data_IF_852397982428
#
_entry.id   IF_852397982428
#
_cell.length_a   1.000
_cell.length_b   1.000
_cell.length_c   1.000
_cell.angle_alpha   90.00
_cell.angle_beta   90.00
_cell.angle_gamma   90.00
#
_symmetry.space_group_name_H-M   'P 1'
#
loop_
_entity.id
_entity.type
_entity.pdbx_description
1 polymer ?
#
# COMPACT_ATOMS: atom_id res chain seq x y z
N UNK A 1 -15.79 -29.80 -11.32
CA UNK A 1 -16.96 -28.87 -11.68
C UNK A 1 -17.33 -28.11 -10.04
N UNK A 2 -17.16 -28.75 -8.97
CA UNK A 2 -17.72 -28.16 -8.10
C UNK A 2 -16.94 -27.67 -6.92
N UNK A 3 -15.56 -27.16 -7.07
CA UNK A 3 -14.62 -26.88 -6.47
C UNK A 3 -14.13 -25.21 -7.02
N UNK A 4 -14.87 -25.33 -7.73
CA UNK A 4 -14.74 -23.19 -8.35
C UNK A 4 -15.66 -22.46 -8.06
N UNK A 5 -16.81 -23.01 -8.00
CA UNK A 5 -17.83 -22.05 -6.87
C UNK A 5 -17.12 -21.85 -5.62
N UNK A 6 -16.57 -22.51 -4.75
CA UNK A 6 -16.29 -22.05 -3.34
C UNK A 6 -14.79 -21.12 -3.72
N UNK A 7 -14.39 -21.15 -4.47
CA UNK A 7 -13.49 -20.28 -4.57
C UNK A 7 -13.67 -18.76 -4.76
N UNK A 8 -14.45 -18.57 -5.49
CA UNK A 8 -15.08 -17.64 -5.27
C UNK A 8 -15.82 -16.37 -4.44
N UNK A 9 -16.29 -17.54 -3.51
CA UNK A 9 -16.73 -17.12 -2.13
C UNK A 9 -16.29 -16.57 -1.35
N UNK A 10 -15.11 -17.37 -1.28
CA UNK A 10 -14.09 -16.23 -0.55
C UNK A 10 -13.47 -15.15 -0.40
N UNK A 11 -12.77 -14.98 -2.17
CA UNK A 11 -12.60 -13.72 -2.39
C UNK A 11 -14.18 -12.48 -1.93
N UNK A 12 -15.10 -12.89 -2.43
CA UNK A 12 -15.96 -11.78 -2.41
C UNK A 12 -16.43 -11.47 -0.80
N UNK A 13 -16.37 -12.90 0.19
CA UNK A 13 -16.59 -12.24 1.61
C UNK A 13 -15.35 -11.63 2.31
N UNK A 14 -14.22 -11.69 1.72
CA UNK A 14 -13.02 -10.79 2.32
C UNK A 14 -12.84 -9.48 1.83
N UNK A 15 -13.52 -8.99 0.28
CA UNK A 15 -13.86 -8.16 0.29
C UNK A 15 -14.75 -7.03 0.82
N UNK A 16 -16.18 -7.94 0.90
CA UNK A 16 -17.21 -7.83 1.58
C UNK A 16 -17.09 -7.74 3.32
N UNK A 17 -16.30 -8.27 3.80
CA UNK A 17 -15.58 -8.08 5.13
C UNK A 17 -14.90 -6.27 5.13
N UNK A 18 -14.17 -5.91 4.20
CA UNK A 18 -13.47 -4.93 4.03
C UNK A 18 -14.43 -3.85 4.22
N UNK A 19 -15.08 -3.80 3.01
CA UNK A 19 -16.13 -2.82 2.88
C UNK A 19 -17.42 -2.88 3.89
N UNK A 20 -17.53 -3.58 4.62
CA UNK A 20 -18.48 -3.84 5.84
C UNK A 20 -17.57 -2.42 7.34
N UNK A 21 -16.78 -3.46 7.07
CA UNK A 21 -16.13 -2.60 8.47
C UNK A 21 -16.03 -1.10 7.85
N UNK A 22 -15.70 -0.43 6.66
CA UNK A 22 -15.72 0.96 5.68
C UNK A 22 -17.21 1.33 6.50
N UNK A 23 -17.72 0.80 5.58
CA UNK A 23 -19.08 0.49 6.05
C UNK A 23 -20.13 1.22 7.64
N UNK A 24 -19.64 0.16 8.76
CA UNK A 24 -19.97 0.68 10.32
C UNK A 24 -18.87 2.12 10.65
N UNK A 25 -17.62 2.86 10.23
CA UNK A 25 -16.93 3.43 10.47
C UNK A 25 -17.30 5.14 9.81
N UNK A 26 -17.94 4.99 8.49
CA UNK A 26 -18.78 5.88 8.26
C UNK A 26 -19.99 5.58 8.71
N UNK A 27 -20.91 5.45 9.08
CA UNK A 27 -21.93 5.30 9.70
C UNK A 27 -21.66 6.11 10.78
N UNK A 28 -21.16 6.05 11.87
CA UNK A 28 -21.27 6.64 13.27
C UNK A 28 -20.57 7.60 13.14
N UNK A 29 -19.66 8.03 12.20
CA UNK A 29 -19.13 9.48 12.01
C UNK A 29 -20.58 10.13 11.24
N UNK A 30 -21.26 9.66 10.38
CA UNK A 30 -22.63 10.27 9.87
C UNK A 30 -23.56 10.66 10.64
N UNK A 31 -23.43 9.40 11.58
CA UNK A 31 -24.54 9.50 13.07
C UNK A 31 -24.52 11.11 13.88
N UNK A 32 -22.97 10.88 13.79
CA UNK A 32 -22.75 11.47 14.96
C UNK A 32 -22.76 13.33 14.21
N UNK A 33 -22.67 13.53 12.59
CA UNK A 33 -22.42 14.65 12.15
C UNK A 33 -24.49 15.45 11.98
N UNK A 34 -25.05 14.08 12.00
CA UNK A 34 -26.16 14.46 11.49
C UNK A 34 -27.20 14.59 12.99
N UNK A 35 -26.79 14.34 14.37
CA UNK A 35 -27.00 14.81 15.48
C UNK A 35 -25.90 16.05 16.21
N UNK A 36 -24.97 15.99 15.85
CA UNK A 36 -24.76 17.69 15.71
C UNK A 36 -25.33 19.13 14.95
N UNK A 37 -25.80 18.58 13.51
CA UNK A 37 -26.59 19.39 12.98
C UNK A 37 -27.80 19.57 13.17
N UNK A 38 -28.79 18.23 14.03
CA UNK A 38 -29.98 18.56 14.45
C UNK A 38 -30.34 18.87 16.30
N UNK A 39 -28.98 18.85 16.96
CA UNK A 39 -29.09 18.52 18.14
C UNK A 39 -28.20 20.06 18.60
N UNK A 40 -27.53 20.77 17.86
CA UNK A 40 -26.98 21.90 18.15
C UNK A 40 -25.74 21.66 19.15
N UNK A 41 -25.47 20.38 19.30
CA UNK A 41 -23.96 20.30 20.13
C UNK A 41 -22.68 20.60 19.68
N UNK A 42 -22.10 21.53 20.55
CA UNK A 42 -20.63 22.17 19.98
C UNK A 42 -19.58 21.20 19.64
N UNK A 43 -19.06 20.83 18.91
CA UNK A 43 -18.43 19.92 18.28
C UNK A 43 -16.60 20.64 19.00
N UNK A 44 -16.30 19.72 19.62
CA UNK A 44 -14.93 20.83 20.83
C UNK A 44 -14.15 19.97 19.97
N UNK A 45 -12.47 20.36 20.03
CA UNK A 45 -11.35 19.92 19.23
C UNK A 45 -11.19 18.75 19.69
N UNK A 46 -10.83 18.66 21.25
CA UNK A 46 -10.52 17.11 21.62
C UNK A 46 -11.33 15.98 21.39
N UNK A 47 -12.50 16.34 21.22
CA UNK A 47 -13.34 15.00 20.21
C UNK A 47 -13.19 14.95 18.75
N UNK A 48 -12.63 15.93 17.99
CA UNK A 48 -11.73 15.88 16.44
C UNK A 48 -11.04 14.87 16.54
N UNK A 49 -9.74 14.98 17.40
CA UNK A 49 -8.56 14.64 17.29
C UNK A 49 -8.77 12.54 17.35
N UNK A 50 -9.24 13.10 18.81
CA UNK A 50 -10.18 11.37 19.11
C UNK A 50 -10.49 10.46 18.01
N UNK A 51 -11.65 11.34 17.21
CA UNK A 51 -12.68 11.17 15.76
C UNK A 51 -11.59 10.25 15.28
N UNK A 52 -10.55 11.15 14.71
CA UNK A 52 -9.58 11.32 13.55
C UNK A 52 -8.63 10.14 14.03
N UNK A 53 -8.21 9.94 15.28
CA UNK A 53 -7.55 8.67 15.64
C UNK A 53 -8.27 7.95 15.68
N UNK A 54 -9.68 7.95 15.61
CA UNK A 54 -10.21 6.28 15.51
C UNK A 54 -10.38 5.62 14.17
N UNK A 55 -10.59 7.12 13.62
CA UNK A 55 -10.45 6.50 11.95
C UNK A 55 -9.74 6.17 11.53
N UNK A 56 -8.23 6.97 11.80
CA UNK A 56 -6.89 6.37 11.49
C UNK A 56 -6.37 5.18 12.00
N UNK A 57 -6.86 4.79 13.01
CA UNK A 57 -6.51 3.86 14.13
C UNK A 57 -6.91 2.28 13.81
N UNK A 58 -7.93 2.27 12.56
CA UNK A 58 -8.44 1.04 11.76
C UNK A 58 -7.25 0.68 10.59
N UNK A 59 -6.11 1.97 10.43
CA UNK A 59 -5.61 1.71 8.71
C UNK A 59 -4.10 1.17 9.05
N UNK A 60 -4.06 0.48 8.50
CA UNK A 60 -3.21 -0.34 8.21
C UNK A 60 -2.41 -0.81 7.33
N UNK A 61 -1.27 -0.25 6.57
CA UNK A 61 -0.68 -0.84 5.08
C UNK A 61 -0.24 0.44 4.62
N UNK A 62 -0.58 0.80 3.07
CA UNK A 62 -0.39 1.31 2.23
C UNK A 62 -0.47 2.98 2.70
N UNK A 63 -1.39 3.34 3.83
CA UNK A 63 -1.24 4.50 4.34
C UNK A 63 -0.09 5.37 5.01
N UNK A 64 1.09 3.69 5.66
CA UNK A 64 1.91 4.39 5.91
C UNK A 64 2.75 5.25 4.64
N UNK A 65 2.68 4.80 3.16
CA UNK A 65 3.38 5.32 2.30
C UNK A 65 2.38 7.21 1.92
N UNK A 66 1.66 6.90 2.41
CA UNK A 66 0.76 8.13 2.10
C UNK A 66 1.58 9.14 3.44
N UNK A 67 1.63 9.01 4.90
CA UNK A 67 2.57 9.52 5.82
C UNK A 67 3.60 9.76 5.51
N UNK A 68 4.66 8.96 4.79
CA UNK A 68 5.67 9.70 4.01
C UNK A 68 5.76 10.00 2.90
N UNK A 69 4.66 10.14 1.96
CA UNK A 69 4.55 11.36 1.24
C UNK A 69 4.08 12.67 1.45
N UNK A 70 2.95 12.54 2.41
CA UNK A 70 2.68 13.64 3.40
C UNK A 70 3.94 14.35 4.13
N UNK A 71 4.60 13.96 5.06
CA UNK A 71 5.68 14.39 5.98
C UNK A 71 6.71 15.41 4.97
N UNK A 72 6.62 14.56 3.35
CA UNK A 72 7.70 15.41 2.58
C UNK A 72 6.83 16.88 2.08
N UNK A 73 5.76 16.94 2.65
CA UNK A 73 4.81 18.62 1.64
C UNK A 73 4.33 19.01 3.17
N UNK A 74 5.20 20.55 3.10
CA UNK A 74 4.72 21.26 4.56
C UNK A 74 3.50 21.72 4.22
N UNK A 75 3.06 21.71 5.63
CA UNK A 75 1.73 22.24 5.94
C UNK A 75 0.45 21.61 5.22
N UNK A 76 0.54 20.22 4.91
CA UNK A 76 -0.20 19.56 3.80
C UNK A 76 -1.24 18.73 4.87
N UNK A 77 -1.00 18.74 5.63
CA UNK A 77 -2.03 18.29 7.13
C UNK A 77 -1.40 19.12 8.44
N UNK A 78 -2.27 19.72 9.45
CA UNK A 78 -1.68 20.26 10.43
C UNK A 78 -1.44 19.21 11.33
N UNK A 79 -0.21 19.77 11.92
CA UNK A 79 0.91 19.00 12.38
C UNK A 79 0.47 18.10 13.51
N UNK A 80 -0.83 17.83 14.05
CA UNK A 80 -1.04 16.73 14.86
C UNK A 80 -1.47 16.12 14.07
N UNK A 81 -2.12 15.89 12.78
CA UNK A 81 -2.17 14.33 12.12
C UNK A 81 -0.80 13.94 11.34
N UNK A 82 0.11 14.89 10.83
CA UNK A 82 1.20 14.43 10.62
C UNK A 82 2.22 13.36 11.50
N UNK A 83 2.09 13.80 12.66
CA UNK A 83 2.38 13.42 14.05
C UNK A 83 1.75 11.65 14.15
N UNK A 84 0.53 11.57 14.15
CA UNK A 84 -0.36 10.62 13.90
C UNK A 84 0.31 9.53 12.88
N UNK A 85 0.54 10.24 11.81
CA UNK A 85 0.67 9.32 10.58
C UNK A 85 1.53 8.94 10.53
N UNK A 86 2.95 10.00 10.82
CA UNK A 86 3.97 9.47 11.16
C UNK A 86 4.37 8.28 11.79
N UNK A 87 3.66 8.17 13.17
CA UNK A 87 3.58 7.04 13.87
C UNK A 87 3.09 5.35 13.60
N UNK A 88 2.16 5.71 12.23
CA UNK A 88 1.60 4.48 11.74
C UNK A 88 3.18 3.85 10.77
N UNK A 89 3.87 2.65 11.80
CA UNK A 89 4.57 2.07 11.21
C UNK A 89 3.60 0.92 10.76
N UNK A 90 4.47 0.22 9.65
CA UNK A 90 3.67 -0.99 9.10
C UNK A 90 4.43 -2.21 9.64
N UNK A 91 3.72 -3.09 10.83
CA UNK A 91 3.83 -3.87 11.20
C UNK A 91 3.31 -5.03 10.52
N UNK A 92 3.13 -4.91 9.12
CA UNK A 92 2.52 -6.07 8.37
C UNK A 92 3.30 -7.18 8.10
N UNK A 93 3.03 -8.55 9.35
CA UNK A 93 3.48 -9.67 9.05
C UNK A 93 4.10 -10.10 7.43
N UNK A 94 4.99 -10.77 7.25
CA UNK A 94 5.68 -11.15 6.11
C UNK A 94 4.18 -11.99 5.63
N UNK A 95 3.98 -12.15 4.20
CA UNK A 95 3.02 -13.43 3.88
C UNK A 95 3.98 -14.53 4.07
N UNK A 96 3.23 -15.35 4.61
CA UNK A 96 3.43 -16.82 4.40
C UNK A 96 4.15 -17.84 3.47
N UNK A 97 4.60 -18.43 3.61
CA UNK A 97 4.89 -19.28 2.37
C UNK A 97 3.92 -20.13 1.33
N UNK A 98 2.58 -20.25 1.95
CA UNK A 98 1.61 -20.88 0.71
C UNK A 98 1.59 -19.49 0.14
N UNK A 99 1.28 -18.33 0.39
CA UNK A 99 0.92 -17.37 -0.06
C UNK A 99 1.82 -16.53 -1.35
N UNK A 100 3.23 -16.90 -0.46
CA UNK A 100 4.51 -16.75 -1.64
C UNK A 100 4.05 -17.68 -3.05
N UNK A 101 4.67 -19.07 -2.41
CA UNK A 101 4.51 -19.70 -3.54
C UNK A 101 3.24 -19.55 -4.46
N UNK A 102 1.88 -19.27 -4.36
CA UNK A 102 0.76 -19.09 -4.67
C UNK A 102 0.66 -18.01 -5.90
N UNK A 103 1.38 -17.04 -5.34
CA UNK A 103 1.83 -15.63 -6.09
C UNK A 103 3.02 -15.52 -6.91
N UNK A 104 3.87 -16.27 -6.46
CA UNK A 104 4.96 -16.56 -7.94
C UNK A 104 4.51 -17.67 -8.80
N UNK A 105 3.63 -18.90 -8.78
CA UNK A 105 3.04 -19.35 -9.32
C UNK A 105 1.90 -18.57 -10.47
N UNK A 106 1.61 -17.45 -9.82
CA UNK A 106 0.24 -17.17 -11.07
C UNK A 106 1.49 -15.87 -12.01
N UNK A 107 2.56 -15.42 -11.37
CA UNK A 107 3.01 -14.69 -11.77
C UNK A 107 4.22 -14.74 -12.87
N UNK A 108 5.22 -15.83 -12.62
CA UNK A 108 6.09 -16.66 -13.29
C UNK A 108 4.96 -18.19 -13.78
N UNK A 109 4.50 -18.59 -13.66
CA UNK A 109 3.64 -20.15 -14.05
C UNK A 109 3.81 -21.13 -12.63
N UNK A 110 3.08 -22.43 -13.26
CA UNK A 110 3.56 -23.55 -12.21
C UNK A 110 4.79 -23.92 -11.94
N UNK A 111 5.46 -23.80 -12.91
CA UNK A 111 7.07 -24.52 -12.91
C UNK A 111 7.78 -23.24 -12.32
N UNK A 112 7.59 -22.06 -12.11
CA UNK A 112 8.07 -20.69 -11.66
C UNK A 112 9.60 -21.18 -11.09
N UNK A 113 9.99 -22.32 -10.42
CA UNK A 113 11.49 -22.83 -9.49
C UNK A 113 12.12 -23.26 -10.23
N UNK A 114 11.66 -23.53 -11.68
CA UNK A 114 12.69 -23.97 -12.54
C UNK A 114 13.54 -22.77 -13.29
N UNK A 115 12.69 -21.58 -13.25
CA UNK A 115 13.63 -20.64 -13.52
C UNK A 115 14.45 -19.65 -12.92
N UNK A 116 14.72 -20.28 -11.43
CA UNK A 116 15.61 -19.81 -10.66
C UNK A 116 16.59 -21.46 -9.86
N UNK A 117 17.47 -20.69 -9.47
CA UNK A 117 18.82 -21.97 -8.94
C UNK A 117 18.39 -22.27 -7.43
N UNK A 118 17.91 -21.12 -7.01
CA UNK A 118 17.56 -20.82 -5.40
C UNK A 118 16.12 -20.04 -5.28
N UNK A 119 15.47 -20.08 -4.29
CA UNK A 119 14.67 -19.11 -3.60
C UNK A 119 14.13 -19.53 -2.22
N UNK A 120 14.92 -18.56 -1.56
CA UNK A 120 14.37 -18.66 0.52
C UNK A 120 12.73 -18.54 0.49
N UNK A 121 12.36 -19.39 1.61
CA UNK A 121 11.07 -18.96 1.72
C UNK A 121 11.04 -18.14 2.63
N UNK A 122 11.86 -17.58 3.46
CA UNK A 122 12.17 -16.43 4.42
C UNK A 122 11.98 -15.21 3.85
N UNK A 123 11.12 -14.33 4.05
CA UNK A 123 11.42 -13.00 3.54
C UNK A 123 12.72 -12.48 4.03
N UNK A 124 13.73 -12.09 3.00
CA UNK A 124 15.17 -11.07 3.42
C UNK A 124 14.68 -9.47 4.18
N UNK A 125 13.34 -9.07 3.60
CA UNK A 125 12.79 -7.81 3.76
C UNK A 125 11.68 -7.55 3.58
N UNK A 126 10.93 -6.61 4.58
CA UNK A 126 10.11 -6.51 4.45
C UNK A 126 9.77 -4.91 3.03
N UNK A 127 8.75 -4.71 2.39
CA UNK A 127 9.02 -3.56 1.47
C UNK A 127 7.32 -2.69 1.72
N UNK A 128 7.19 -1.73 1.07
CA UNK A 128 6.44 -1.03 1.41
C UNK A 128 4.79 -1.97 1.19
N UNK A 129 4.69 -2.19 -0.29
CA UNK A 129 3.22 -3.25 -0.27
C UNK A 129 3.64 -4.30 -0.78
N UNK A 130 4.75 -5.06 0.17
CA UNK A 130 5.23 -6.17 -0.68
C UNK A 130 6.36 -6.93 0.35
N UNK A 131 7.21 -8.08 -0.07
CA UNK A 131 8.29 -8.09 0.95
C UNK A 131 9.35 -8.84 0.16
N UNK A 132 10.63 -8.73 0.14
CA UNK A 132 11.74 -9.29 -0.62
C UNK A 132 12.15 -10.65 -0.41
N UNK A 133 12.86 -11.49 -1.29
CA UNK A 133 13.44 -12.83 -1.33
C UNK A 133 14.49 -12.94 -1.56
N UNK A 134 15.63 -13.23 -0.92
CA UNK A 134 16.59 -13.64 -1.93
C UNK A 134 16.40 -15.09 -3.04
N UNK A 135 16.97 -15.04 -3.64
CA UNK A 135 17.27 -15.87 -4.67
C UNK A 135 18.45 -16.21 -5.25
N UNK A 136 18.59 -17.05 -6.49
CA UNK A 136 19.53 -17.18 -7.57
C UNK A 136 18.90 -17.44 -8.43
N UNK A 137 19.98 -16.79 -9.99
CA UNK A 137 19.55 -17.17 -10.65
C UNK A 137 19.94 -18.52 -11.31
N UNK A 138 19.66 -19.20 -12.31
CA UNK A 138 19.93 -20.86 -12.72
C UNK A 138 21.67 -20.55 -13.18
N UNK A 139 22.45 -19.74 -13.19
CA UNK A 139 23.89 -19.68 -13.58
C UNK A 139 24.43 -19.55 -12.15
N UNK A 140 23.70 -19.17 -11.01
CA UNK A 140 24.48 -19.16 -9.76
C UNK A 140 24.20 -17.33 -9.00
N UNK A 141 24.03 -16.61 -9.81
CA UNK A 141 24.63 -15.49 -9.91
C UNK A 141 22.89 -15.07 -8.76
N UNK A 142 23.21 -14.01 -7.38
CA UNK A 142 22.62 -13.63 -6.74
C UNK A 142 21.48 -12.85 -7.39
N UNK A 143 20.17 -13.21 -5.93
CA UNK A 143 18.49 -12.41 -6.90
C UNK A 143 18.33 -11.88 -5.84
N UNK A 144 17.47 -10.73 -5.86
CA UNK A 144 16.23 -10.31 -4.89
C UNK A 144 15.25 -9.91 -6.02
N UNK A 145 13.94 -10.88 -5.31
CA UNK A 145 12.59 -10.92 -5.80
C UNK A 145 11.79 -10.06 -4.86
N UNK A 146 11.48 -9.12 -5.24
CA UNK A 146 10.38 -8.26 -4.30
C UNK A 146 8.81 -8.79 -4.83
N UNK A 147 8.17 -8.95 -4.20
CA UNK A 147 6.85 -9.37 -4.41
C UNK A 147 5.52 -9.27 -3.56
N UNK A 148 4.82 -8.34 -4.36
CA UNK A 148 3.53 -7.44 -3.97
C UNK A 148 2.55 -8.64 -2.81
N UNK A 149 2.38 -7.94 -1.67
CA UNK A 149 1.11 -8.60 -1.09
C UNK A 149 0.08 -8.86 -1.87
N UNK A 150 -0.67 -10.10 -1.05
CA UNK A 150 -2.08 -10.23 -1.92
C UNK A 150 -3.63 -9.28 -1.69
N UNK A 151 -3.95 -9.13 -3.06
CA UNK A 151 -4.94 -8.09 -2.95
C UNK A 151 -4.59 -6.09 -2.64
N UNK A 152 -3.07 -5.95 -3.03
CA UNK A 152 -3.06 -4.40 -2.41
C UNK A 152 -3.55 -3.56 -3.34
N UNK A 153 -3.87 -3.50 -4.85
CA UNK A 153 -5.04 -2.81 -5.33
C UNK A 153 -6.08 -2.65 -4.51
N UNK A 154 -6.94 -3.69 -4.28
CA UNK A 154 -7.98 -3.14 -3.33
C UNK A 154 -7.81 -2.51 -1.98
N UNK A 155 -6.52 -2.67 -1.28
CA UNK A 155 -6.43 -2.34 0.16
C UNK A 155 -5.85 -0.91 -0.17
N UNK A 156 -5.02 -0.44 -1.26
CA UNK A 156 -4.99 1.03 -1.90
C UNK A 156 -6.67 2.10 -1.73
N UNK A 157 -7.17 1.13 -2.55
CA UNK A 157 -8.23 2.06 -3.46
C UNK A 157 -9.17 2.13 -2.00
N UNK A 158 -9.45 1.28 -1.01
CA UNK A 158 -9.81 1.15 0.22
C UNK A 158 -9.26 2.14 1.11
N UNK A 159 -7.81 2.10 1.54
CA UNK A 159 -7.37 3.78 2.26
C UNK A 159 -7.42 5.21 1.38
N UNK A 160 -6.98 5.30 0.09
CA UNK A 160 -7.61 6.44 -0.60
C UNK A 160 -8.94 6.70 -0.54
N UNK A 161 -9.88 5.67 0.01
CA UNK A 161 -11.69 6.29 0.53
C UNK A 161 -11.55 6.84 1.52
N UNK A 162 -10.97 6.51 2.56
CA UNK A 162 -11.08 6.98 3.84
C UNK A 162 -10.37 7.87 4.20
N UNK A 163 -9.10 8.30 3.13
CA UNK A 163 -7.90 9.80 3.22
C UNK A 163 -9.22 10.54 2.72
N UNK A 164 -9.75 10.34 1.17
CA UNK A 164 -10.86 11.78 1.01
C UNK A 164 -11.61 11.92 2.07
N UNK A 165 -12.36 10.85 2.73
CA UNK A 165 -13.39 11.14 3.88
C UNK A 165 -12.87 12.27 4.74
N UNK A 166 -11.76 11.89 5.27
CA UNK A 166 -11.13 12.78 6.27
C UNK A 166 -10.52 14.06 5.57
N UNK A 167 -10.17 14.68 4.54
CA UNK A 167 -9.84 15.86 3.86
C UNK A 167 -11.36 16.51 3.20
N UNK A 168 -12.12 15.77 3.46
CA UNK A 168 -13.91 16.56 3.08
C UNK A 168 -13.95 16.75 4.78
N UNK A 169 -13.72 15.87 5.57
CA UNK A 169 -14.20 17.20 7.17
C UNK A 169 -12.88 18.06 7.44
N UNK A 170 -11.92 17.95 7.17
CA UNK A 170 -11.08 18.39 7.02
C UNK A 170 -11.14 19.98 6.32
N UNK A 171 -11.87 20.07 4.76
CA UNK A 171 -12.25 21.50 4.33
C UNK A 171 -13.38 21.84 5.32
N UNK A 172 -14.03 21.38 5.52
CA UNK A 172 -15.37 21.57 6.03
C UNK A 172 -15.06 23.07 7.61
N UNK A 173 -13.72 22.64 8.33
CA UNK A 173 -12.91 23.37 9.36
C UNK A 173 -12.39 24.40 8.56
N UNK A 174 -11.51 24.24 7.75
CA UNK A 174 -10.64 25.48 7.33
C UNK A 174 -10.59 25.69 5.65
N UNK A 175 -11.66 26.15 5.09
CA UNK A 175 -12.01 26.49 4.24
C UNK A 175 -10.65 27.40 3.38
N UNK A 176 -9.68 28.12 4.22
CA UNK A 176 -8.73 28.46 2.93
C UNK A 176 -7.92 27.21 2.00
N UNK A 177 -8.25 25.73 2.69
CA UNK A 177 -7.12 25.01 2.48
C UNK A 177 -8.36 23.96 1.40
N UNK A 178 -7.56 23.26 0.18
CA UNK A 178 -8.09 22.63 -0.75
C UNK A 178 -7.35 21.59 -0.59
N UNK A 179 -7.81 20.41 0.01
CA UNK A 179 -7.07 19.04 0.13
C UNK A 179 -7.28 18.06 -1.13
N UNK A 180 -8.46 18.29 -2.09
CA UNK A 180 -8.95 17.22 -3.40
C UNK A 180 -7.45 17.52 -4.14
N UNK A 181 -6.57 18.34 -4.00
CA UNK A 181 -5.46 17.92 -4.91
C UNK A 181 -3.93 17.80 -4.44
N UNK A 182 -4.05 17.41 -2.80
CA UNK A 182 -3.21 16.54 -2.42
C UNK A 182 -3.54 15.16 -2.53
N UNK A 183 -5.22 14.89 -2.38
CA UNK A 183 -5.57 13.58 -2.53
C UNK A 183 -5.14 12.89 -3.87
N UNK A 184 -5.05 13.39 -5.09
CA UNK A 184 -5.40 13.59 -6.12
C UNK A 184 -3.79 12.78 -6.75
N UNK A 185 -2.62 13.75 -5.95
CA UNK A 185 -1.15 13.79 -5.75
C UNK A 185 -0.86 12.11 -4.81
N UNK A 186 -1.44 12.06 -4.13
CA UNK A 186 -0.89 10.78 -3.11
C UNK A 186 -2.10 9.50 -3.54
N UNK A 187 -3.23 9.68 -4.35
CA UNK A 187 -3.56 8.46 -4.86
C UNK A 187 -2.78 8.38 -6.29
N UNK A 188 -2.65 8.78 -7.01
CA UNK A 188 -1.59 8.69 -7.81
C UNK A 188 -0.16 7.98 -7.46
N UNK A 189 0.47 8.78 -6.59
CA UNK A 189 1.42 7.99 -6.33
C UNK A 189 1.35 6.55 -5.51
N UNK A 190 0.32 6.46 -5.16
CA UNK A 190 -0.26 4.72 -4.31
C UNK A 190 -0.24 4.01 -5.40
N UNK A 191 -0.91 4.37 -6.48
CA UNK A 191 -1.31 3.53 -7.57
C UNK A 191 -0.14 3.63 -8.06
N UNK A 192 1.29 4.29 -8.58
CA UNK A 192 2.10 3.90 -9.08
C UNK A 192 3.23 2.78 -8.60
N UNK A 193 3.32 2.95 -6.92
CA UNK A 193 3.71 1.37 -6.01
C UNK A 193 3.63 0.59 -6.18
N UNK A 194 2.33 0.16 -6.76
CA UNK A 194 1.56 -1.14 -7.70
C UNK A 194 1.92 -1.67 -8.83
N UNK A 195 2.59 -0.94 -9.65
CA UNK A 195 3.06 -1.25 -10.92
C UNK A 195 4.58 -0.95 -11.11
N UNK A 196 4.65 -2.32 -10.98
CA UNK A 196 6.27 -2.85 -10.68
C UNK A 196 6.73 -3.05 -12.14
N UNK A 197 6.07 -2.69 -13.54
CA UNK A 197 6.12 -2.96 -14.63
C UNK A 197 7.65 -0.97 -14.85
N UNK A 198 6.49 -0.06 -13.85
CA UNK A 198 6.68 1.43 -14.28
C UNK A 198 8.06 1.25 -12.98
N UNK A 199 8.15 0.62 -12.03
CA UNK A 199 9.15 0.73 -11.34
C UNK A 199 10.46 -0.04 -12.18
N UNK A 200 10.42 -0.91 -12.84
CA UNK A 200 11.58 -1.65 -13.57
C UNK A 200 11.94 -0.61 -14.10
N UNK A 201 11.16 0.33 -15.39
CA UNK A 201 11.55 1.32 -16.40
C UNK A 201 12.54 2.05 -15.77
N UNK A 202 11.61 3.01 -14.28
CA UNK A 202 12.36 3.86 -13.52
C UNK A 202 13.93 3.55 -13.37
N UNK A 203 13.98 1.85 -12.86
CA UNK A 203 15.37 1.34 -12.35
C UNK A 203 16.24 1.63 -13.72
N UNK A 204 15.63 0.71 -14.40
CA UNK A 204 16.88 1.24 -15.97
C UNK A 204 16.80 2.12 -16.04
N UNK A 205 16.81 3.41 -16.42
CA UNK A 205 16.72 4.55 -16.45
C UNK A 205 17.59 5.23 -15.15
N UNK A 206 17.73 4.92 -14.19
CA UNK A 206 18.33 5.02 -13.28
C UNK A 206 19.84 4.43 -13.24
N UNK A 207 19.72 3.13 -13.42
CA UNK A 207 21.46 2.39 -14.26
C UNK A 207 22.00 3.30 -15.06
N UNK A 208 21.03 3.81 -16.42
CA UNK A 208 21.62 4.77 -17.41
C UNK A 208 21.99 6.27 -16.98
N UNK A 209 21.50 6.66 -16.01
CA UNK A 209 21.75 8.34 -15.41
C UNK A 209 23.31 8.10 -14.95
N UNK A 210 23.36 7.02 -13.99
CA UNK A 210 24.07 7.01 -12.84
C UNK A 210 25.19 6.25 -12.97
N UNK A 211 25.28 5.75 -14.55
CA UNK A 211 26.30 4.45 -14.93
C UNK A 211 28.09 5.52 -14.88
N UNK A 212 28.16 6.34 -14.63
CA UNK A 212 29.24 7.54 -14.79
C UNK A 212 29.44 7.29 -13.13
N UNK A 213 28.81 7.17 -12.33
CA UNK A 213 28.86 7.71 -11.06
C UNK A 213 29.68 6.60 -9.93
N UNK A 214 31.06 6.43 -9.68
CA UNK A 214 31.56 5.16 -9.37
C UNK A 214 31.35 5.07 -7.76
N UNK A 215 30.19 5.75 -7.10
CA UNK A 215 29.94 5.40 -5.52
C UNK A 215 28.82 5.28 -5.78
N UNK A 216 27.91 5.05 -6.79
CA UNK A 216 26.24 4.85 -6.69
C UNK A 216 26.08 3.16 -7.46
N UNK A 217 26.11 2.55 -7.00
CA UNK A 217 25.48 0.90 -7.86
C UNK A 217 24.11 0.90 -7.87
N UNK A 218 23.57 0.14 -9.30
CA UNK A 218 21.90 0.92 -9.20
C UNK A 218 22.01 -1.46 -9.93
N UNK A 219 21.07 -2.21 -9.25
CA UNK A 219 20.78 -3.15 -9.47
C UNK A 219 20.61 -3.35 -10.81
N UNK A 220 20.72 -4.53 -11.73
CA UNK A 220 19.40 -4.21 -13.19
C UNK A 220 18.85 -5.09 -12.87
N UNK A 221 17.47 -4.99 -13.32
CA UNK A 221 15.46 -5.84 -13.75
C UNK A 221 16.58 -7.17 -14.46
N UNK A 222 15.96 -8.20 -14.26
CA UNK A 222 15.86 -9.29 -14.93
C UNK A 222 14.21 -9.20 -15.26
N UNK A 223 14.16 -9.03 -17.01
CA UNK A 223 12.79 -8.92 -17.77
C UNK A 223 11.97 -10.12 -17.07
N UNK A 224 12.87 -11.09 -17.82
CA UNK A 224 12.14 -12.87 -17.47
C UNK A 224 11.46 -13.29 -16.87
N UNK A 225 11.87 -12.79 -15.37
CA UNK A 225 11.46 -12.86 -13.85
C UNK A 225 10.81 -12.05 -13.51
N UNK A 226 10.53 -10.82 -14.09
CA UNK A 226 9.91 -9.71 -13.40
C UNK A 226 8.56 -9.48 -14.42
N UNK A 227 7.59 -9.00 -13.84
CA UNK A 227 5.83 -8.72 -14.22
C UNK A 227 5.75 -7.43 -13.16
N UNK A 228 4.15 -7.09 -13.25
CA UNK A 228 3.47 -6.17 -12.76
C UNK A 228 3.44 -6.25 -11.49
N UNK A 229 4.06 -7.83 -10.84
CA UNK A 229 3.49 -7.63 -9.21
C UNK A 229 4.84 -8.30 -8.70
N UNK A 230 5.57 -8.53 -9.25
CA UNK A 230 7.12 -9.65 -8.89
C UNK A 230 8.34 -8.80 -9.47
N UNK A 231 9.18 -7.93 -8.83
CA UNK A 231 10.19 -7.75 -9.54
C UNK A 231 11.26 -7.54 -9.16
N UNK A 232 12.46 -8.61 -9.90
CA UNK A 232 13.34 -9.63 -9.88
C UNK A 232 14.81 -9.00 -9.75
N UNK A 233 15.53 -8.32 -9.46
CA UNK A 233 16.97 -7.68 -9.51
C UNK A 233 17.92 -8.22 -9.22
N UNK A 234 19.54 -8.26 -9.90
CA UNK A 234 20.59 -8.84 -9.48
C UNK A 234 21.31 -8.11 -7.73
#
# INVERSE_FOLDING_TARGET
MADDDRRESNRLTGRMARYARVGTSVGRVGARMAAGRFLGVPTEQSDMASDLRQALGGLKGPLMKVAQLLATIPDALPSDYAAELAQLQSNAPAMGWPFVRRRMSSELGAGWQSKLGSFEREAAAAASLGQVHRATAVDGSPLACKLQYPDMQSAVEADLSQLKLIFAIYRRYDRAIDPSRIHEEIAERLREELDYEREAKHQQLYVHILKDQPRVDVPQVVPELSTNRLLTMD
#
